data_IF_336459392110
#
_entry.id   IF_336459392110
#
_cell.length_a   1.000
_cell.length_b   1.000
_cell.length_c   1.000
_cell.angle_alpha   90.00
_cell.angle_beta   90.00
_cell.angle_gamma   90.00
#
_symmetry.space_group_name_H-M   'P 1'
#
loop_
_entity.id
_entity.type
_entity.pdbx_description
1 polymer ?
#
# COMPACT_ATOMS: atom_id res chain seq x y z
N UNK A 1 34.17 44.95 7.47
CA UNK A 1 35.22 43.28 6.93
C UNK A 1 35.69 42.96 8.09
N UNK A 2 34.86 41.72 9.14
CA UNK A 2 35.28 41.27 9.89
C UNK A 2 34.23 40.05 9.91
N UNK A 3 35.32 38.81 8.65
CA UNK A 3 34.24 37.15 8.04
C UNK A 3 34.81 36.26 9.95
N UNK A 4 33.47 35.66 9.74
CA UNK A 4 33.50 34.15 10.47
C UNK A 4 32.30 33.91 10.32
N UNK A 5 31.89 33.10 9.33
CA UNK A 5 32.21 31.32 8.94
C UNK A 5 31.09 30.67 10.22
N UNK A 6 29.47 30.40 9.46
CA UNK A 6 29.37 29.14 8.81
C UNK A 6 29.30 28.10 9.69
N UNK A 7 28.11 27.74 9.82
CA UNK A 7 27.52 26.40 10.57
C UNK A 7 26.79 26.86 11.49
N UNK A 8 25.25 26.22 12.04
CA UNK A 8 24.61 24.88 11.20
C UNK A 8 23.74 24.67 12.24
N UNK A 9 22.73 24.03 11.41
CA UNK A 9 21.72 23.56 12.43
C UNK A 9 20.80 24.33 13.84
N UNK A 10 19.42 25.01 12.58
CA UNK A 10 18.43 24.27 12.76
C UNK A 10 17.22 25.56 12.23
N UNK A 11 17.07 25.44 11.41
CA UNK A 11 15.29 25.28 10.70
C UNK A 11 14.51 24.11 11.34
N UNK A 12 14.38 24.05 12.79
CA UNK A 12 13.11 23.28 13.29
C UNK A 12 11.98 23.84 12.47
N UNK A 13 11.76 23.04 11.11
CA UNK A 13 10.44 23.02 10.58
C UNK A 13 9.58 22.14 11.59
N UNK A 14 9.39 22.61 12.65
CA UNK A 14 8.21 21.38 13.15
C UNK A 14 6.82 20.93 12.05
N UNK A 15 8.07 19.78 12.31
CA UNK A 15 6.60 18.71 11.08
C UNK A 15 5.70 18.09 12.09
N UNK A 16 5.04 19.09 12.52
CA UNK A 16 3.60 19.26 13.03
C UNK A 16 2.73 19.61 12.48
N UNK A 17 2.69 20.43 11.09
CA UNK A 17 1.87 20.78 10.33
C UNK A 17 0.81 20.06 9.37
N UNK A 18 0.93 18.97 9.87
CA UNK A 18 -0.42 18.41 8.98
C UNK A 18 -1.18 17.42 9.25
N UNK A 19 -1.44 17.37 11.20
CA UNK A 19 -1.57 16.40 12.03
C UNK A 19 -3.37 16.73 11.76
N UNK A 20 -4.08 18.03 11.59
CA UNK A 20 -5.33 18.26 11.81
C UNK A 20 -6.37 18.81 10.35
N UNK A 21 -5.97 17.83 9.32
CA UNK A 21 -6.98 18.11 8.30
C UNK A 21 -7.98 17.04 8.67
N UNK A 22 -9.30 17.09 8.65
CA UNK A 22 -10.36 16.59 9.14
C UNK A 22 -10.75 15.54 8.08
N UNK A 23 -11.57 14.50 8.20
CA UNK A 23 -11.57 13.56 7.38
C UNK A 23 -12.89 14.17 6.05
N UNK A 24 -13.63 15.46 6.45
CA UNK A 24 -14.25 16.00 5.45
C UNK A 24 -13.31 16.89 4.81
N UNK A 25 -12.26 17.26 5.14
CA UNK A 25 -11.38 18.28 3.72
C UNK A 25 -10.92 17.34 3.00
N UNK A 26 -10.67 16.13 3.06
CA UNK A 26 -10.04 14.91 1.96
C UNK A 26 -11.56 14.06 1.70
N UNK A 27 -12.76 14.77 2.18
CA UNK A 27 -13.91 14.04 1.48
C UNK A 27 -14.44 15.29 0.16
N UNK A 28 -13.65 16.99 0.83
CA UNK A 28 -14.02 17.78 -0.25
C UNK A 28 -13.29 17.62 -1.03
N UNK A 29 -11.34 17.48 -1.10
CA UNK A 29 -11.05 16.95 -2.50
C UNK A 29 -11.01 15.71 -3.25
N UNK A 30 -12.14 14.54 -2.90
CA UNK A 30 -12.20 13.62 -3.02
C UNK A 30 -13.73 13.90 -4.04
N UNK A 31 -14.44 14.94 -3.59
CA UNK A 31 -15.85 15.16 -4.59
C UNK A 31 -15.15 16.05 -5.78
N UNK A 32 -14.18 16.81 -5.69
CA UNK A 32 -13.27 17.85 -6.34
C UNK A 32 -13.12 17.19 -7.52
N UNK A 33 -11.92 16.30 -7.19
CA UNK A 33 -11.21 15.11 -8.07
C UNK A 33 -12.20 14.92 -8.99
N UNK A 34 -13.01 14.01 -8.55
CA UNK A 34 -14.40 13.14 -9.43
C UNK A 34 -14.95 14.47 -10.23
N UNK A 35 -15.43 15.45 -9.69
CA UNK A 35 -15.94 16.61 -10.24
C UNK A 35 -15.72 16.94 -11.70
N UNK A 36 -13.85 16.71 -11.62
CA UNK A 36 -12.89 17.89 -12.60
C UNK A 36 -12.15 16.84 -13.53
N UNK A 37 -11.71 15.62 -12.56
CA UNK A 37 -10.83 15.05 -13.44
C UNK A 37 -11.54 13.48 -14.12
N UNK A 38 -12.99 13.48 -14.03
CA UNK A 38 -13.85 12.07 -14.47
C UNK A 38 -14.26 13.04 -16.04
N UNK A 39 -14.63 14.36 -15.82
CA UNK A 39 -15.05 14.60 -17.13
C UNK A 39 -13.73 14.70 -18.06
N UNK A 40 -12.59 15.03 -17.50
CA UNK A 40 -11.55 15.46 -18.99
C UNK A 40 -10.94 14.55 -18.68
N UNK A 41 -11.10 12.81 -17.93
CA UNK A 41 -10.39 11.61 -18.35
C UNK A 41 -11.37 11.15 -19.39
N UNK A 42 -12.71 11.32 -19.42
CA UNK A 42 -13.76 10.78 -20.52
C UNK A 42 -13.67 12.02 -21.90
N UNK A 43 -13.22 12.87 -21.69
CA UNK A 43 -13.06 13.84 -22.76
C UNK A 43 -11.94 13.05 -23.83
N UNK A 44 -10.84 12.83 -22.89
CA UNK A 44 -9.27 12.72 -23.33
C UNK A 44 -9.61 11.19 -24.06
N UNK A 45 -10.35 10.13 -22.85
CA UNK A 45 -10.98 9.00 -24.02
C UNK A 45 -11.33 9.24 -25.38
N UNK A 46 -12.70 10.09 -25.35
CA UNK A 46 -13.34 10.19 -26.18
C UNK A 46 -12.49 10.63 -27.77
N UNK A 47 -11.44 11.19 -26.99
CA UNK A 47 -10.75 11.72 -28.06
C UNK A 47 -10.15 10.45 -29.08
N UNK A 48 -9.42 9.50 -28.57
CA UNK A 48 -8.47 8.35 -28.79
C UNK A 48 -8.99 7.69 -29.92
N UNK A 49 -8.08 7.22 -30.78
CA UNK A 49 -8.99 6.36 -31.86
C UNK A 49 -8.93 5.04 -30.69
N UNK A 50 -9.33 3.71 -31.86
CA UNK A 50 -9.78 2.86 -31.36
C UNK A 50 -8.45 1.60 -30.54
N UNK A 51 -7.72 2.46 -31.97
CA UNK A 51 -6.04 1.22 -31.45
C UNK A 51 -5.49 1.61 -30.53
N UNK A 52 -5.53 3.77 -29.84
CA UNK A 52 -4.72 3.83 -28.80
C UNK A 52 -5.69 3.97 -27.19
N UNK A 53 -6.98 3.97 -27.64
CA UNK A 53 -7.48 3.01 -26.50
C UNK A 53 -7.80 1.75 -25.98
N UNK A 54 -7.46 1.15 -27.12
CA UNK A 54 -6.89 0.04 -26.76
C UNK A 54 -5.65 -0.40 -25.98
N UNK A 55 -4.75 0.12 -26.31
CA UNK A 55 -3.01 0.52 -25.52
C UNK A 55 -3.22 0.80 -24.22
N UNK A 56 -4.35 2.34 -24.10
CA UNK A 56 -4.23 2.51 -22.95
C UNK A 56 -5.01 1.61 -22.02
N UNK A 57 -5.93 1.11 -22.16
CA UNK A 57 -7.18 0.07 -21.52
C UNK A 57 -5.74 -0.96 -21.21
N UNK A 58 -5.45 -1.71 -21.83
CA UNK A 58 -4.24 -2.89 -21.64
C UNK A 58 -3.31 -2.57 -20.65
N UNK A 59 -2.37 -1.01 -20.71
CA UNK A 59 -1.52 -0.48 -20.08
C UNK A 59 -2.08 -0.50 -18.79
N UNK A 60 -2.99 0.20 -18.82
CA UNK A 60 -3.46 0.38 -17.58
C UNK A 60 -4.32 -1.01 -16.74
N UNK A 61 -4.50 -1.88 -17.30
CA UNK A 61 -5.38 -3.55 -16.76
C UNK A 61 -3.73 -3.94 -15.99
N UNK A 62 -2.82 -3.92 -16.81
CA UNK A 62 -1.04 -4.75 -16.81
C UNK A 62 -0.84 -3.71 -15.37
N UNK A 63 -1.12 -2.51 -15.25
CA UNK A 63 -0.38 -1.71 -13.98
C UNK A 63 -1.76 -2.27 -12.75
N UNK A 64 -2.81 -2.17 -12.57
CA UNK A 64 -3.42 -2.53 -11.54
C UNK A 64 -2.97 -4.10 -11.22
N UNK A 65 -3.06 -5.40 -12.36
CA UNK A 65 -2.72 -6.27 -12.11
C UNK A 65 -1.19 -6.20 -11.76
N UNK A 66 -0.30 -5.69 -11.69
CA UNK A 66 1.10 -5.76 -11.01
C UNK A 66 0.86 -5.78 -9.58
N UNK A 67 0.08 -4.43 -9.45
CA UNK A 67 -0.61 -3.36 -7.78
C UNK A 67 -0.99 -4.86 -6.91
N UNK A 68 -2.01 -5.24 -7.73
CA UNK A 68 -2.96 -6.51 -6.87
C UNK A 68 -1.51 -7.80 -6.62
N UNK A 69 -1.31 -7.98 -7.64
CA UNK A 69 0.20 -9.08 -7.34
C UNK A 69 0.86 -9.05 -6.47
N UNK A 70 1.53 -7.30 -6.56
CA UNK A 70 2.31 -6.92 -5.12
C UNK A 70 1.42 -6.97 -3.28
N UNK A 71 0.07 -6.49 -3.59
CA UNK A 71 -0.25 -6.51 -2.28
C UNK A 71 -0.91 -7.84 -2.21
N UNK A 72 -1.23 -9.15 -3.07
CA UNK A 72 -1.21 -10.69 -2.61
C UNK A 72 0.31 -10.79 -2.02
N UNK A 73 1.34 -10.53 -2.79
CA UNK A 73 2.62 -10.89 -1.99
C UNK A 73 3.08 -10.60 -0.71
N UNK A 74 2.70 -9.07 -0.44
CA UNK A 74 3.02 -8.61 1.24
C UNK A 74 1.91 -9.37 1.79
N UNK A 75 0.82 -9.52 1.03
CA UNK A 75 0.07 -10.10 2.58
C UNK A 75 0.33 -11.93 2.84
N UNK A 76 0.66 -12.57 1.84
CA UNK A 76 1.82 -13.93 1.67
C UNK A 76 2.78 -13.44 3.17
N UNK A 77 3.77 -12.81 2.96
CA UNK A 77 4.85 -12.26 3.73
C UNK A 77 4.21 -12.15 4.94
N UNK A 78 3.26 -11.38 5.25
CA UNK A 78 2.70 -11.14 6.42
C UNK A 78 2.01 -12.62 7.16
N UNK A 79 1.26 -13.39 6.59
CA UNK A 79 1.24 -14.30 6.96
C UNK A 79 1.49 -15.38 7.43
N UNK A 80 3.31 -15.39 6.47
CA UNK A 80 4.58 -16.67 6.60
C UNK A 80 5.01 -16.12 8.10
N UNK A 81 5.05 -15.33 8.05
CA UNK A 81 5.44 -14.37 9.44
C UNK A 81 4.92 -14.51 10.82
N UNK A 82 3.18 -14.57 10.76
CA UNK A 82 2.69 -15.12 11.93
C UNK A 82 2.87 -16.41 11.92
N UNK A 83 3.47 -17.58 10.85
CA UNK A 83 3.48 -18.70 11.18
C UNK A 83 4.73 -19.28 11.98
N UNK A 84 5.79 -18.31 12.28
CA UNK A 84 7.05 -18.44 12.26
C UNK A 84 6.85 -18.06 14.28
N UNK A 85 5.86 -17.26 14.79
CA UNK A 85 6.07 -17.51 16.68
C UNK A 85 5.20 -18.30 17.22
N UNK A 86 4.38 -18.86 16.53
CA UNK A 86 3.59 -20.38 17.21
C UNK A 86 4.45 -21.62 17.61
N UNK A 87 5.83 -22.26 17.38
CA UNK A 87 6.11 -23.25 17.35
C UNK A 87 7.39 -23.19 18.74
N UNK A 88 6.61 -22.90 19.98
CA UNK A 88 7.35 -22.85 21.45
C UNK A 88 6.02 -23.70 21.70
N UNK A 89 5.00 -25.04 21.57
CA UNK A 89 4.15 -25.75 22.22
C UNK A 89 4.70 -27.32 22.26
N UNK A 90 5.29 -27.68 23.49
CA UNK A 90 5.87 -28.40 24.16
C UNK A 90 5.46 -30.02 23.15
N UNK A 91 5.74 -30.20 21.88
CA UNK A 91 5.46 -32.03 22.30
C UNK A 91 5.74 -32.66 23.31
N UNK A 92 4.97 -32.86 23.89
CA UNK A 92 4.80 -34.28 24.77
C UNK A 92 3.81 -35.60 24.23
N UNK A 93 5.26 -35.79 23.55
CA UNK A 93 4.55 -37.70 23.47
C UNK A 93 4.58 -38.35 24.64
N UNK A 94 3.29 -39.10 24.91
CA UNK A 94 2.55 -39.84 25.76
C UNK A 94 2.26 -41.16 24.55
N UNK A 95 3.47 -41.91 24.40
CA UNK A 95 3.42 -43.48 23.90
C UNK A 95 2.28 -43.88 24.78
N UNK A 96 1.37 -44.51 24.25
CA UNK A 96 -0.20 -45.15 23.88
C UNK A 96 0.85 -46.88 24.13
N UNK A 97 0.99 -47.19 24.73
CA UNK A 97 1.08 -48.87 24.62
C UNK A 97 0.05 -49.58 24.73
N UNK A 98 -0.40 -50.40 24.06
CA UNK A 98 -1.73 -51.11 23.76
C UNK A 98 -0.93 -52.72 23.94
N UNK A 99 -1.07 -53.21 24.99
CA UNK A 99 -0.66 -54.46 24.77
C UNK A 99 -2.06 -55.34 25.19
N UNK A 100 -1.95 -56.40 23.48
CA UNK A 100 -2.65 -57.33 23.03
C UNK A 100 -2.40 -58.39 23.97
N UNK A 101 -3.15 -59.24 24.81
CA UNK A 101 -2.85 -60.10 25.69
C UNK A 101 -3.42 -61.42 24.25
N UNK A 102 -2.86 -62.43 24.77
CA UNK A 102 -2.86 -63.73 23.55
C UNK A 102 -4.28 -64.74 23.78
#
# INVERSE_FOLDING_TARGET
MNVLDVEDDSFHVTHEGYSHQTDSEWEVVGRLSVLMVEPAISGMLESLSKNQLYAATNKFLQGELAVERQKIALLQQQGSHKSMGGLTHVRRSETLRIDISR
#
